data_IF_557505339877
#
_entry.id   IF_557505339877
#
_cell.length_a   1.000
_cell.length_b   1.000
_cell.length_c   1.000
_cell.angle_alpha   90.00
_cell.angle_beta   90.00
_cell.angle_gamma   90.00
#
_symmetry.space_group_name_H-M   'P 1'
#
loop_
_entity.id
_entity.type
_entity.pdbx_description
1 polymer ?
#
# COMPACT_ATOMS: atom_id res chain seq x y z
N UNK A 1 16.22 18.04 5.60
CA UNK A 1 14.91 19.44 6.19
C UNK A 1 15.04 20.67 5.28
N UNK A 2 16.07 20.96 5.11
CA UNK A 2 16.23 22.49 4.09
C UNK A 2 15.83 22.50 2.59
N UNK A 3 15.60 21.36 1.84
CA UNK A 3 14.87 21.25 0.45
C UNK A 3 13.52 21.37 0.89
N UNK A 4 13.10 20.76 1.86
CA UNK A 4 11.51 20.94 2.13
C UNK A 4 11.57 22.32 2.78
N UNK A 5 11.79 22.51 3.23
CA UNK A 5 11.99 24.12 3.79
C UNK A 5 11.98 24.89 2.78
N UNK A 6 12.20 25.01 1.73
CA UNK A 6 12.55 25.87 0.83
C UNK A 6 11.47 25.56 -0.43
N UNK A 7 11.12 24.46 0.05
CA UNK A 7 9.53 24.68 -0.98
C UNK A 7 8.30 24.95 -0.35
N UNK A 8 8.65 25.00 0.97
CA UNK A 8 7.57 25.66 1.93
C UNK A 8 7.60 27.25 1.62
N UNK A 9 8.25 27.75 1.98
CA UNK A 9 8.51 29.61 1.74
C UNK A 9 8.09 29.89 0.53
N UNK A 10 8.79 29.20 -0.81
CA UNK A 10 7.85 29.48 -1.82
C UNK A 10 6.35 29.38 -2.06
N UNK A 11 5.38 28.04 -1.37
CA UNK A 11 4.23 28.27 -1.42
C UNK A 11 3.69 29.86 -0.59
N UNK A 12 4.29 29.75 0.54
CA UNK A 12 3.85 31.13 1.29
C UNK A 12 3.94 32.37 0.15
N UNK A 13 4.65 32.33 -0.80
CA UNK A 13 4.77 33.68 -2.01
C UNK A 13 3.65 33.53 -2.53
N UNK A 14 3.22 32.20 -3.26
CA UNK A 14 2.36 32.12 -4.08
C UNK A 14 0.66 32.50 -3.55
N UNK A 15 0.33 32.46 -2.31
CA UNK A 15 -0.70 32.62 -1.54
C UNK A 15 -1.41 33.96 -1.69
N UNK A 16 -0.72 35.19 -1.65
CA UNK A 16 -0.41 36.95 -1.94
C UNK A 16 -1.10 37.08 -3.15
N UNK A 17 -0.84 36.17 -4.20
CA UNK A 17 -1.26 36.50 -5.42
C UNK A 17 -2.35 36.12 -6.09
N UNK A 18 -3.12 35.34 -5.18
CA UNK A 18 -4.53 34.64 -6.08
C UNK A 18 -5.93 34.80 -5.73
N UNK A 19 -5.52 35.65 -4.36
CA UNK A 19 -7.22 36.66 -4.19
C UNK A 19 -7.93 37.31 -4.69
N UNK A 20 -7.45 37.61 -6.01
CA UNK A 20 -8.62 38.62 -6.94
C UNK A 20 -8.26 38.20 -8.60
N UNK A 21 -9.63 37.07 -8.38
CA UNK A 21 -10.40 37.26 -10.03
C UNK A 21 -11.58 36.16 -9.63
N UNK A 22 -12.58 36.75 -9.48
CA UNK A 22 -14.05 36.13 -9.43
C UNK A 22 -14.48 36.36 -11.14
N UNK A 23 -14.02 35.44 -11.52
CA UNK A 23 -14.96 35.75 -13.55
C UNK A 23 -16.09 34.48 -12.89
N UNK A 24 -17.53 34.93 -13.21
CA UNK A 24 -18.97 34.53 -13.76
C UNK A 24 -18.67 33.75 -14.47
N UNK A 25 -18.74 32.89 -14.69
CA UNK A 25 -18.85 31.54 -15.77
C UNK A 25 -19.64 30.85 -14.91
N UNK A 26 -20.37 29.98 -15.37
CA UNK A 26 -20.77 28.59 -14.88
C UNK A 26 -19.57 27.80 -15.25
N UNK A 27 -18.90 27.20 -14.31
CA UNK A 27 -17.94 26.50 -14.13
C UNK A 27 -18.75 25.23 -13.89
N UNK A 28 -18.40 24.53 -15.02
CA UNK A 28 -18.39 22.63 -14.83
C UNK A 28 -18.02 22.47 -13.51
N UNK A 29 -18.26 21.64 -13.09
CA UNK A 29 -17.94 20.82 -11.54
C UNK A 29 -16.28 20.33 -12.05
N UNK A 30 -15.49 19.94 -11.38
CA UNK A 30 -14.06 19.77 -12.03
C UNK A 30 -14.13 18.24 -11.12
N UNK A 31 -13.15 17.58 -11.90
CA UNK A 31 -13.08 15.85 -11.50
C UNK A 31 -12.07 15.73 -10.26
N UNK A 32 -12.75 15.32 -9.49
CA UNK A 32 -12.37 15.01 -7.55
C UNK A 32 -10.76 13.95 -8.40
N UNK A 33 -9.89 14.09 -7.50
CA UNK A 33 -8.79 13.71 -7.21
C UNK A 33 -8.85 12.66 -6.00
N UNK A 34 -8.79 11.53 -5.92
CA UNK A 34 -9.29 10.74 -4.39
C UNK A 34 -7.18 10.24 -4.43
N UNK A 35 -6.93 10.60 -3.51
CA UNK A 35 -5.66 9.46 -3.04
C UNK A 35 -5.86 8.21 -1.96
N UNK A 36 -6.21 7.08 -1.94
CA UNK A 36 -5.93 6.01 -1.59
C UNK A 36 -4.71 5.38 -0.71
N UNK A 37 -4.56 5.75 0.56
CA UNK A 37 -2.91 5.54 0.96
C UNK A 37 -3.15 3.48 0.84
N UNK A 38 -1.60 2.96 0.98
CA UNK A 38 -1.55 1.45 1.74
C UNK A 38 -2.10 1.39 3.32
N UNK A 39 -1.77 0.29 3.40
CA UNK A 39 -1.86 -0.56 5.24
C UNK A 39 -0.85 0.69 5.96
N UNK A 40 -1.41 0.61 7.07
CA UNK A 40 -1.21 1.84 7.81
C UNK A 40 -0.33 3.11 7.57
N UNK A 41 -1.15 3.53 6.53
CA UNK A 41 -1.18 4.78 5.33
C UNK A 41 -2.38 6.02 6.39
N UNK A 42 -3.60 5.36 6.72
CA UNK A 42 -4.51 5.59 7.54
C UNK A 42 -3.90 6.36 9.14
N UNK A 43 -4.48 7.25 9.61
CA UNK A 43 -4.60 7.77 10.99
C UNK A 43 -6.27 6.74 11.14
N UNK A 44 -6.06 6.36 12.83
CA UNK A 44 -7.27 5.73 13.11
C UNK A 44 -7.73 5.66 14.17
N UNK A 45 -8.99 6.53 14.34
CA UNK A 45 -9.43 7.01 15.48
C UNK A 45 -10.12 6.36 16.32
N UNK A 46 -10.55 6.41 17.21
CA UNK A 46 -11.70 5.65 18.18
C UNK A 46 -12.51 6.92 18.76
N UNK A 47 -13.79 6.66 18.60
CA UNK A 47 -15.12 8.22 19.00
C UNK A 47 -16.39 6.82 19.67
N UNK A 48 -16.49 7.85 20.54
CA UNK A 48 -18.41 6.95 21.26
C UNK A 48 -19.33 7.34 19.70
N UNK A 49 -19.64 6.12 19.71
CA UNK A 49 -20.88 6.07 18.40
C UNK A 49 -22.02 7.05 18.63
N UNK A 50 -22.50 7.61 19.82
CA UNK A 50 -23.56 8.62 19.84
C UNK A 50 -22.93 9.83 19.12
N UNK A 51 -21.53 10.47 18.93
CA UNK A 51 -20.87 10.97 18.27
C UNK A 51 -21.08 10.79 16.30
N UNK A 52 -21.05 9.63 16.20
CA UNK A 52 -20.83 9.33 14.78
C UNK A 52 -22.29 8.91 13.90
N UNK A 53 -22.31 9.50 12.73
CA UNK A 53 -23.46 9.75 12.23
C UNK A 53 -23.28 8.91 11.20
N UNK A 54 -24.78 9.05 10.12
CA UNK A 54 -24.83 7.43 9.23
C UNK A 54 -24.35 8.19 7.76
N UNK A 55 -23.61 9.25 7.60
CA UNK A 55 -22.52 9.17 6.47
C UNK A 55 -20.80 8.88 7.17
N UNK A 56 -20.92 9.50 8.41
CA UNK A 56 -19.53 8.62 8.96
C UNK A 56 -19.15 7.16 8.96
N UNK A 57 -20.45 6.10 9.44
CA UNK A 57 -20.82 5.38 9.18
C UNK A 57 -20.82 4.57 7.94
N UNK A 58 -21.31 4.96 7.32
CA UNK A 58 -21.00 4.46 5.52
C UNK A 58 -19.65 4.59 4.90
N UNK A 59 -19.35 6.08 5.49
CA UNK A 59 -17.57 6.04 4.55
C UNK A 59 -16.61 5.39 5.49
N UNK A 60 -17.01 4.92 6.94
CA UNK A 60 -15.53 4.89 8.02
C UNK A 60 -14.77 5.89 8.04
N UNK A 61 -15.12 7.13 8.05
CA UNK A 61 -14.62 8.48 8.51
C UNK A 61 -15.26 9.49 9.17
N UNK A 62 -14.54 10.11 10.09
CA UNK A 62 -15.33 10.64 11.15
C UNK A 62 -14.56 12.08 10.40
N UNK A 63 -15.84 13.00 10.57
CA UNK A 63 -15.20 14.74 10.02
C UNK A 63 -14.48 14.90 10.85
N UNK A 64 -13.23 15.96 10.43
CA UNK A 64 -12.44 16.90 11.22
C UNK A 64 -12.49 17.45 12.19
N UNK A 65 -13.90 18.63 12.69
CA UNK A 65 -14.57 18.91 13.38
C UNK A 65 -14.96 17.86 14.62
N UNK A 66 -15.36 16.71 14.62
CA UNK A 66 -15.10 15.49 15.42
C UNK A 66 -13.95 15.21 15.89
N UNK A 67 -12.57 15.37 15.30
CA UNK A 67 -11.40 15.37 16.16
C UNK A 67 -11.35 15.37 17.73
N UNK A 68 -11.90 16.60 17.94
CA UNK A 68 -11.15 17.00 19.40
C UNK A 68 -12.19 15.98 20.50
N UNK A 69 -13.00 15.04 19.76
CA UNK A 69 -13.90 14.07 20.55
C UNK A 69 -13.57 12.78 20.32
N UNK A 70 -12.33 12.38 19.51
CA UNK A 70 -12.10 11.31 18.98
C UNK A 70 -10.26 11.05 19.72
N UNK A 71 -9.90 9.93 20.36
CA UNK A 71 -8.94 9.47 20.64
C UNK A 71 -8.42 8.86 19.45
N UNK A 72 -6.86 9.47 18.76
CA UNK A 72 -6.04 9.01 17.95
C UNK A 72 -5.52 7.26 18.55
N UNK A 73 -5.78 6.28 17.87
CA UNK A 73 -5.26 5.09 18.17
C UNK A 73 -4.27 4.65 17.28
N UNK A 74 -4.00 5.38 15.76
CA UNK A 74 -2.80 4.82 14.84
C UNK A 74 -2.80 5.99 14.54
N UNK A 75 -1.54 6.34 14.36
CA UNK A 75 -0.04 6.68 14.97
C UNK A 75 -0.33 6.46 16.55
N UNK A 76 0.17 5.68 17.40
CA UNK A 76 -0.01 6.35 18.78
C UNK A 76 1.13 7.26 19.43
N UNK A 77 1.02 8.15 19.93
CA UNK A 77 1.91 8.83 20.57
C UNK A 77 2.64 8.18 21.64
N UNK A 78 3.76 8.30 21.60
CA UNK A 78 4.79 7.26 22.71
C UNK A 78 4.78 7.37 24.11
N UNK A 79 3.58 8.11 24.52
CA UNK A 79 3.22 7.60 25.91
C UNK A 79 1.76 6.52 26.01
N UNK A 80 1.23 6.35 24.86
CA UNK A 80 0.28 5.43 24.93
C UNK A 80 0.81 4.02 24.47
N UNK A 81 1.67 3.24 24.84
CA UNK A 81 2.30 2.07 24.09
C UNK A 81 1.85 0.91 24.21
N UNK A 82 1.83 0.88 25.83
CA UNK A 82 0.66 0.18 27.17
C UNK A 82 -0.52 -0.58 26.05
N UNK A 83 -1.71 0.64 26.06
CA UNK A 83 -2.85 0.36 25.43
C UNK A 83 -2.65 -0.28 24.03
N UNK A 84 -2.16 -0.09 23.12
CA UNK A 84 -2.22 0.04 21.85
C UNK A 84 -2.98 -1.51 21.38
N UNK A 85 -2.90 -2.45 21.98
CA UNK A 85 -3.01 -3.88 21.68
C UNK A 85 -4.02 -3.83 21.70
N UNK A 86 -5.28 -3.86 22.45
CA UNK A 86 -6.56 -3.72 23.32
C UNK A 86 -7.27 -2.75 22.46
N UNK A 87 -6.99 -1.48 21.94
CA UNK A 87 -6.97 -0.47 21.16
C UNK A 87 -7.26 -1.00 19.77
N UNK A 88 -6.08 -1.66 19.30
CA UNK A 88 -6.02 -2.28 18.50
C UNK A 88 -7.02 -3.85 17.78
N UNK A 89 -7.09 -4.11 18.58
CA UNK A 89 -8.19 -5.27 18.72
C UNK A 89 -9.02 -5.05 17.16
N UNK A 90 -8.79 -6.09 16.38
CA UNK A 90 -10.01 -6.13 14.89
C UNK A 90 -11.45 -5.47 15.55
N UNK A 91 -12.27 -6.62 16.70
CA UNK A 91 -13.32 -6.06 17.38
C UNK A 91 -13.78 -4.24 17.32
N UNK A 92 -12.72 -3.83 17.50
CA UNK A 92 -12.90 -2.36 18.00
C UNK A 92 -13.61 -1.23 16.18
N UNK A 93 -14.26 -1.10 16.30
CA UNK A 93 -14.61 0.22 15.38
C UNK A 93 -13.37 0.98 15.32
N UNK A 94 -13.21 1.70 14.63
CA UNK A 94 -12.01 2.91 14.11
C UNK A 94 -12.51 2.99 12.74
N UNK A 95 -12.58 4.50 12.88
CA UNK A 95 -12.39 5.54 11.67
C UNK A 95 -11.38 6.37 11.34
N UNK A 96 -11.20 6.28 9.81
CA UNK A 96 -10.17 7.19 9.26
C UNK A 96 -10.69 8.90 9.52
N UNK A 97 -9.69 9.75 9.31
CA UNK A 97 -10.00 11.30 9.13
C UNK A 97 -10.49 11.45 8.44
N UNK A 98 -12.01 12.31 7.88
CA UNK A 98 -11.98 12.89 6.81
C UNK A 98 -11.86 14.23 6.74
N UNK A 99 -10.26 15.24 6.21
CA UNK A 99 -9.60 16.15 6.37
C UNK A 99 -11.18 17.43 5.39
N UNK A 100 -11.60 16.74 4.58
CA UNK A 100 -12.56 17.06 3.07
C UNK A 100 -11.64 17.54 2.12
N UNK A 101 -12.02 18.66 1.34
CA UNK A 101 -10.92 18.83 0.44
C UNK A 101 -9.49 19.85 0.62
N UNK A 102 -8.97 19.27 0.26
CA UNK A 102 -7.46 19.31 0.60
C UNK A 102 -6.84 20.67 0.42
N UNK A 103 -7.33 21.59 -0.79
CA UNK A 103 -7.33 22.67 -1.01
C UNK A 103 -7.41 23.51 -0.10
N UNK A 104 -8.30 23.29 0.78
CA UNK A 104 -8.71 24.02 2.36
C UNK A 104 -7.63 23.71 3.60
N UNK A 105 -7.11 22.85 3.54
CA UNK A 105 -6.29 22.16 4.21
C UNK A 105 -4.62 22.45 4.28
N UNK A 106 -4.04 22.80 5.10
CA UNK A 106 -2.67 22.70 5.75
C UNK A 106 -2.23 21.48 5.92
N UNK A 107 -1.60 20.78 4.81
CA UNK A 107 -1.64 19.21 4.72
C UNK A 107 -0.39 18.86 5.92
N UNK A 108 0.56 20.09 5.93
CA UNK A 108 2.25 19.52 6.26
C UNK A 108 2.52 19.96 7.34
N UNK A 109 0.80 20.24 8.80
CA UNK A 109 1.40 19.97 10.00
C UNK A 109 1.34 19.06 10.39
N UNK A 110 0.46 17.90 9.90
CA UNK A 110 -0.18 16.53 10.65
C UNK A 110 0.61 15.26 10.37
N UNK A 111 1.43 14.94 9.54
CA UNK A 111 1.56 13.38 8.84
C UNK A 111 2.87 13.36 9.86
N UNK A 112 2.68 12.36 10.36
CA UNK A 112 3.75 11.70 11.01
C UNK A 112 4.29 10.25 10.65
N UNK A 113 5.50 9.44 10.32
CA UNK A 113 5.32 8.08 10.46
C UNK A 113 5.36 7.86 8.81
N UNK A 114 4.37 6.73 9.06
CA UNK A 114 4.00 6.22 7.67
C UNK A 114 3.46 6.95 6.92
N UNK A 115 2.64 7.95 7.35
CA UNK A 115 1.61 8.60 6.47
C UNK A 115 2.45 10.01 5.97
N UNK A 116 3.83 10.40 6.42
CA UNK A 116 4.33 11.63 6.08
C UNK A 116 4.91 11.21 4.45
N UNK A 117 5.08 9.93 3.87
CA UNK A 117 5.21 10.24 2.31
C UNK A 117 3.96 10.48 2.06
N UNK A 118 2.83 10.00 2.15
CA UNK A 118 1.47 10.49 1.41
C UNK A 118 1.45 12.27 1.20
N UNK A 119 2.08 12.49 2.52
CA UNK A 119 1.98 14.16 2.71
C UNK A 119 2.63 15.18 1.05
N UNK A 120 3.99 14.25 0.73
CA UNK A 120 4.67 14.32 -0.28
C UNK A 120 3.87 14.93 -1.92
N UNK A 121 3.24 13.52 -2.07
CA UNK A 121 2.22 13.14 -3.37
C UNK A 121 1.03 14.51 -2.81
N UNK A 122 0.72 14.08 -2.20
CA UNK A 122 -0.97 15.08 -1.58
C UNK A 122 -0.43 16.86 -2.40
N UNK A 123 0.67 17.05 -1.61
CA UNK A 123 1.11 18.32 -2.08
C UNK A 123 1.64 18.96 -3.53
N UNK A 124 2.30 17.55 -4.35
CA UNK A 124 2.56 17.82 -5.46
C UNK A 124 1.40 17.51 -5.98
N UNK A 125 0.34 16.86 -5.89
CA UNK A 125 -0.83 17.29 -6.34
C UNK A 125 -1.72 18.81 -6.41
N UNK A 126 -1.73 19.04 -5.24
CA UNK A 126 -2.44 20.44 -4.85
C UNK A 126 -1.62 21.28 -5.63
N UNK A 127 -0.31 21.39 -5.43
CA UNK A 127 0.30 22.34 -6.99
C UNK A 127 0.21 21.71 -7.74
N UNK A 128 -0.06 20.94 -8.35
CA UNK A 128 -0.06 20.83 -10.03
C UNK A 128 -1.76 21.05 -9.88
N UNK A 129 -2.65 21.05 -9.62
CA UNK A 129 -3.87 20.78 -9.84
C UNK A 129 -5.15 21.55 -9.07
N UNK A 130 -4.51 23.28 -8.76
CA UNK A 130 -5.05 24.16 -7.97
C UNK A 130 -6.51 24.41 -7.74
N UNK A 131 -6.82 23.76 -9.05
CA UNK A 131 -8.35 24.01 -9.48
C UNK A 131 -9.27 23.39 -9.26
N UNK A 132 -8.79 21.52 -9.13
CA UNK A 132 -9.25 20.01 -8.76
C UNK A 132 -9.39 20.17 -7.19
N UNK A 133 -10.58 19.09 -7.06
CA UNK A 133 -11.07 18.94 -5.55
C UNK A 133 -10.01 17.36 -5.46
N UNK A 134 -9.10 17.75 -4.42
CA UNK A 134 -8.49 16.43 -4.00
C UNK A 134 -8.93 16.05 -2.36
N UNK A 135 -8.98 15.01 -2.60
CA UNK A 135 -9.24 13.77 -1.37
C UNK A 135 -8.23 12.63 -1.06
N UNK A 136 -7.98 12.55 0.00
CA UNK A 136 -7.71 11.17 0.99
C UNK A 136 -8.43 10.52 1.82
N UNK A 137 -8.85 9.48 1.03
CA UNK A 137 -9.70 8.51 1.38
C UNK A 137 -9.10 7.56 2.43
N UNK A 138 -8.98 7.57 3.52
CA UNK A 138 -8.49 7.36 4.81
C UNK A 138 -9.57 6.13 5.83
N UNK A 139 -9.13 4.89 5.71
CA UNK A 139 -9.66 3.91 5.74
C UNK A 139 -8.88 2.99 6.94
N UNK A 140 -10.11 1.87 7.55
CA UNK A 140 -9.65 1.11 8.48
C UNK A 140 -8.86 -0.29 7.75
N UNK A 141 -7.60 0.41 7.79
CA UNK A 141 -6.30 -0.62 6.68
C UNK A 141 -6.75 -2.20 7.49
N UNK A 142 -7.19 -2.52 8.95
CA UNK A 142 -7.01 -4.09 9.62
C UNK A 142 -7.92 -4.77 9.08
N UNK A 143 -9.40 -4.49 8.55
CA UNK A 143 -10.70 -4.81 7.93
C UNK A 143 -10.09 -5.06 6.37
N UNK A 144 -11.13 -6.04 6.28
CA UNK A 144 -11.09 -6.72 4.33
C UNK A 144 -11.28 -5.52 3.68
N UNK A 145 -10.69 -5.98 2.61
CA UNK A 145 -10.83 -4.69 1.50
C UNK A 145 -12.46 -4.62 0.55
N UNK A 146 -12.93 -5.68 0.88
CA UNK A 146 -14.09 -5.49 0.15
C UNK A 146 -15.30 -4.33 0.95
N UNK A 147 -14.83 -4.58 2.31
CA UNK A 147 -15.56 -3.44 3.35
C UNK A 147 -15.19 -2.20 2.97
N UNK A 148 -13.72 -1.90 2.89
CA UNK A 148 -13.43 -0.88 2.35
C UNK A 148 -13.81 0.00 0.73
N UNK A 149 -14.19 -1.33 0.30
CA UNK A 149 -14.10 -0.81 -1.04
C UNK A 149 -16.19 -0.55 -0.78
N UNK A 150 -16.78 -0.70 -0.16
CA UNK A 150 -18.16 -0.48 -0.01
C UNK A 150 -18.04 1.04 0.76
N UNK A 151 -17.02 1.11 1.69
CA UNK A 151 -16.82 2.54 2.13
C UNK A 151 -15.91 3.73 1.09
N UNK A 152 -15.82 3.25 0.29
CA UNK A 152 -14.80 3.79 -0.85
C UNK A 152 -16.30 4.45 -1.41
N UNK A 153 -17.20 3.60 -2.17
CA UNK A 153 -18.41 3.83 -2.82
C UNK A 153 -18.95 4.73 -2.05
N UNK A 154 -19.41 5.05 -0.89
CA UNK A 154 -20.36 5.40 0.09
C UNK A 154 -19.64 6.92 -0.12
N UNK A 155 -18.24 7.36 -0.03
CA UNK A 155 -17.29 8.35 -0.02
C UNK A 155 -17.08 8.81 -1.38
N UNK A 156 -16.95 8.04 -2.67
CA UNK A 156 -17.27 8.50 -3.91
C UNK A 156 -18.83 8.86 -4.09
N UNK A 157 -19.78 8.83 -3.62
CA UNK A 157 -21.14 9.26 -3.79
C UNK A 157 -21.16 10.38 -3.85
N UNK A 158 -21.22 10.86 -2.11
CA UNK A 158 -20.82 12.19 -1.49
C UNK A 158 -20.30 13.00 -2.64
N UNK A 159 -18.77 12.71 -2.75
CA UNK A 159 -18.39 13.81 -3.73
C UNK A 159 -18.32 14.28 -5.45
N UNK A 160 -19.29 13.33 -5.55
CA UNK A 160 -19.04 13.33 -7.37
C UNK A 160 -20.32 14.03 -7.44
N UNK A 161 -20.85 14.53 -6.71
CA UNK A 161 -22.12 15.56 -7.22
C UNK A 161 -23.08 14.42 -7.85
N UNK A 162 -23.36 14.02 -7.35
CA UNK A 162 -24.70 12.53 -7.23
C UNK A 162 -24.16 11.92 -8.81
N UNK A 163 -23.56 11.29 -8.91
CA UNK A 163 -23.08 10.85 -10.25
C UNK A 163 -22.52 11.43 -11.50
N UNK A 164 -22.64 13.21 -11.20
CA UNK A 164 -22.26 13.78 -12.36
C UNK A 164 -21.38 13.81 -13.12
N UNK A 165 -20.11 13.44 -12.22
CA UNK A 165 -18.90 13.61 -12.22
C UNK A 165 -17.83 12.77 -12.23
N UNK A 166 -16.86 11.97 -13.04
CA UNK A 166 -16.06 10.72 -12.89
C UNK A 166 -15.22 11.46 -11.80
N UNK A 167 -14.83 10.44 -11.08
CA UNK A 167 -12.96 11.02 -10.34
C UNK A 167 -11.81 10.35 -11.08
N UNK A 168 -10.87 10.63 -10.55
CA UNK A 168 -9.62 10.02 -10.84
C UNK A 168 -9.13 9.31 -9.33
N UNK A 169 -8.31 8.30 -9.51
CA UNK A 169 -7.99 7.94 -8.39
C UNK A 169 -6.31 7.69 -8.70
N UNK A 170 -5.73 8.27 -7.37
CA UNK A 170 -4.41 7.11 -7.42
C UNK A 170 -3.97 6.92 -5.54
N UNK A 171 -3.70 5.01 -6.12
CA UNK A 171 -3.72 4.57 -5.26
C UNK A 171 -2.14 4.05 -5.12
N UNK A 172 -1.89 4.20 -3.94
CA UNK A 172 -0.12 3.38 -3.14
C UNK A 172 -0.72 2.30 -2.50
N UNK A 173 0.16 1.11 -3.28
CA UNK A 173 0.33 -0.27 -1.82
C UNK A 173 -1.25 -1.05 -2.10
N UNK A 174 -1.61 -1.67 -0.55
CA UNK A 174 -2.78 -1.88 -0.42
C UNK A 174 -3.86 -1.16 -0.86
N UNK A 175 -4.17 0.49 -1.02
CA UNK A 175 -4.65 1.47 -1.82
C UNK A 175 -5.07 0.77 -3.09
N UNK A 176 -3.86 0.39 -4.12
CA UNK A 176 -4.16 -0.09 -4.86
C UNK A 176 -5.47 -1.72 -5.00
N UNK A 177 -5.41 -2.21 -4.20
CA UNK A 177 -6.08 -3.32 -3.91
C UNK A 177 -7.49 -2.61 -4.07
N UNK A 178 -7.64 -2.35 -3.01
CA UNK A 178 -9.36 -1.54 -2.52
C UNK A 178 -9.53 -0.95 -4.15
N UNK A 179 -8.86 0.04 -4.64
CA UNK A 179 -8.91 0.51 -6.14
C UNK A 179 -9.61 -0.65 -6.73
N UNK A 180 -8.93 -1.42 -7.46
CA UNK A 180 -9.26 -2.44 -8.22
C UNK A 180 -10.53 -3.67 -7.67
N UNK A 181 -11.06 -3.36 -6.34
CA UNK A 181 -12.37 -3.92 -6.41
C UNK A 181 -13.22 -2.91 -6.84
N UNK A 182 -12.90 -1.74 -6.46
CA UNK A 182 -13.86 -1.06 -6.34
C UNK A 182 -13.95 -0.75 -8.24
N UNK A 183 -13.17 -0.54 -8.85
CA UNK A 183 -12.96 -0.60 -10.54
C UNK A 183 -14.03 -1.89 -11.07
N UNK A 184 -13.95 -3.32 -10.26
CA UNK A 184 -14.42 -4.06 -10.68
C UNK A 184 -15.73 -3.64 -10.98
N UNK A 185 -16.45 -3.21 -9.77
CA UNK A 185 -17.53 -3.26 -9.72
C UNK A 185 -18.57 -1.37 -10.72
N UNK A 186 -17.36 -0.31 -10.25
CA UNK A 186 -17.65 0.89 -10.33
C UNK A 186 -17.10 1.31 -11.59
N UNK A 187 -16.15 0.82 -12.39
CA UNK A 187 -15.53 1.68 -13.69
C UNK A 187 -15.81 2.74 -14.51
N UNK A 188 -17.35 3.09 -14.62
CA UNK A 188 -17.79 3.69 -15.01
C UNK A 188 -17.77 4.71 -14.63
N UNK A 189 -17.70 4.91 -13.00
CA UNK A 189 -17.09 6.31 -12.08
C UNK A 189 -15.72 6.58 -12.12
N UNK A 190 -14.68 5.90 -12.72
CA UNK A 190 -13.75 6.57 -12.45
C UNK A 190 -13.18 6.77 -14.06
N UNK A 191 -12.41 8.05 -14.21
CA UNK A 191 -11.67 8.07 -15.46
C UNK A 191 -10.42 8.27 -15.59
N UNK A 192 -9.58 8.10 -14.48
CA UNK A 192 -8.17 7.68 -14.25
C UNK A 192 -7.91 7.44 -13.51
N UNK A 193 -6.84 5.64 -13.51
CA UNK A 193 -6.29 5.49 -12.47
C UNK A 193 -4.79 5.21 -12.37
N UNK A 194 -4.44 5.15 -11.44
CA UNK A 194 -2.94 5.28 -11.09
C UNK A 194 -2.66 3.94 -9.75
N UNK A 195 -1.57 3.60 -9.76
CA UNK A 195 -1.49 2.67 -8.74
C UNK A 195 0.15 3.05 -8.62
N UNK A 196 0.27 2.93 -7.57
CA UNK A 196 2.50 2.76 -7.00
C UNK A 196 2.43 1.97 -6.15
N UNK A 197 3.03 1.00 -6.72
CA UNK A 197 3.75 -0.28 -5.79
C UNK A 197 2.71 -1.15 -5.10
N UNK A 198 1.69 -1.42 -5.82
CA UNK A 198 0.47 -2.19 -5.55
C UNK A 198 0.68 -3.48 -5.84
N UNK A 199 0.63 -4.22 -4.09
CA UNK A 199 0.87 -5.70 -4.20
C UNK A 199 -0.04 -7.06 -5.17
N UNK A 200 -0.63 -6.36 -6.01
CA UNK A 200 -1.37 -7.28 -6.82
C UNK A 200 -1.38 -8.79 -6.85
N UNK A 201 0.27 -9.67 -6.81
CA UNK A 201 0.01 -10.97 -6.26
C UNK A 201 0.27 -11.06 -5.20
N UNK A 202 0.37 -10.06 -4.14
CA UNK A 202 0.78 -10.28 -3.01
C UNK A 202 1.95 -10.15 -2.34
N UNK A 203 2.47 -9.96 -1.01
CA UNK A 203 3.91 -9.71 -0.38
C UNK A 203 4.08 -10.41 0.35
N UNK A 204 5.19 -11.60 0.33
CA UNK A 204 5.65 -12.59 1.10
C UNK A 204 6.08 -11.60 2.60
N UNK A 205 6.26 -10.34 2.30
CA UNK A 205 6.57 -9.79 3.89
C UNK A 205 5.33 -10.20 4.88
N UNK A 206 4.10 -9.87 4.45
CA UNK A 206 2.84 -9.81 4.95
C UNK A 206 2.79 -11.01 6.00
N UNK A 207 3.50 -12.32 5.69
CA UNK A 207 3.31 -13.36 6.21
C UNK A 207 4.45 -13.38 7.69
N UNK A 208 5.55 -12.27 7.42
CA UNK A 208 6.77 -12.41 8.17
C UNK A 208 5.82 -11.35 9.60
N UNK A 209 5.05 -10.36 8.77
CA UNK A 209 3.96 -9.41 10.20
C UNK A 209 3.26 -10.00 11.17
N UNK A 210 2.56 -11.20 10.19
CA UNK A 210 1.29 -11.78 10.95
C UNK A 210 1.71 -12.47 12.28
N UNK A 211 3.31 -13.38 11.63
CA UNK A 211 3.91 -14.16 12.08
C UNK A 211 4.59 -13.42 13.37
N UNK A 212 5.05 -12.23 13.29
CA UNK A 212 6.18 -11.78 14.16
C UNK A 212 4.94 -10.69 15.22
N UNK A 213 4.40 -10.14 14.98
CA UNK A 213 3.52 -9.32 15.14
C UNK A 213 3.94 -8.04 14.74
N UNK A 214 5.13 -7.85 14.14
CA UNK A 214 5.46 -6.62 13.58
C UNK A 214 5.03 -5.73 12.07
N UNK A 215 4.32 -5.66 12.54
CA UNK A 215 3.01 -4.28 10.95
C UNK A 215 4.18 -3.82 10.12
N UNK A 216 5.18 -3.13 10.83
CA UNK A 216 6.84 -2.29 10.20
C UNK A 216 7.28 -2.68 9.40
N UNK A 217 7.42 -4.32 9.07
CA UNK A 217 8.28 -5.12 8.45
C UNK A 217 9.86 -4.87 9.14
N UNK A 218 10.78 -4.95 8.24
CA UNK A 218 12.36 -5.11 8.55
C UNK A 218 12.90 -3.74 8.74
N UNK A 219 12.11 -2.81 9.50
CA UNK A 219 12.96 -1.58 10.01
C UNK A 219 13.83 -1.85 10.99
N UNK A 220 14.55 -2.02 11.20
CA UNK A 220 15.82 -2.36 11.68
C UNK A 220 16.40 -1.17 12.73
N UNK A 221 15.16 -0.56 13.05
CA UNK A 221 14.57 0.21 14.50
C UNK A 221 14.54 -0.39 15.88
N UNK A 222 15.04 -1.21 16.41
CA UNK A 222 14.33 -2.01 17.44
C UNK A 222 13.54 -1.18 18.56
N UNK A 223 14.09 0.09 18.67
CA UNK A 223 13.03 0.94 19.10
C UNK A 223 12.13 1.25 18.61
N UNK A 224 11.72 1.26 17.30
CA UNK A 224 10.53 1.45 16.75
C UNK A 224 9.74 0.02 17.14
N UNK A 225 10.62 -1.02 16.96
CA UNK A 225 9.48 -2.31 16.79
C UNK A 225 8.95 -2.70 18.65
N UNK A 226 9.81 -1.80 19.32
CA UNK A 226 9.50 -1.68 21.03
C UNK A 226 8.26 -0.46 21.58
N UNK A 227 8.49 0.37 20.12
CA UNK A 227 7.42 1.10 20.57
C UNK A 227 5.84 0.75 19.73
N UNK A 228 5.87 0.64 18.78
CA UNK A 228 4.80 0.16 17.60
C UNK A 228 4.28 -1.22 17.82
N UNK A 229 5.43 -2.15 18.36
CA UNK A 229 4.82 -3.79 18.06
C UNK A 229 3.76 -4.02 18.50
N UNK A 230 2.69 -4.39 17.88
CA UNK A 230 1.31 -4.97 17.75
C UNK A 230 1.67 -6.36 18.36
N UNK A 231 1.00 -6.77 19.29
CA UNK A 231 0.99 -8.07 19.77
C UNK A 231 0.58 -9.23 18.54
N UNK A 232 1.46 -10.02 18.14
CA UNK A 232 1.07 -11.06 17.14
C UNK A 232 -0.26 -11.71 17.19
N UNK A 233 -1.12 -12.23 18.22
CA UNK A 233 -2.55 -12.40 18.36
C UNK A 233 -3.69 -11.25 17.87
N UNK A 234 -3.07 -9.91 18.26
CA UNK A 234 -4.14 -8.66 17.28
C UNK A 234 -3.56 -8.64 15.99
N UNK A 235 -2.67 -8.44 15.37
CA UNK A 235 -2.09 -8.69 14.06
C UNK A 235 -2.55 -10.06 13.59
N UNK A 236 -2.66 -11.35 13.70
CA UNK A 236 -3.53 -12.76 13.51
C UNK A 236 -4.63 -12.49 12.96
N UNK A 237 -5.48 -11.42 13.51
CA UNK A 237 -7.20 -11.34 13.29
C UNK A 237 -6.74 -9.71 12.17
N UNK A 238 -6.28 -9.51 11.58
CA UNK A 238 -5.96 -8.35 10.38
C UNK A 238 -6.70 -9.06 9.28
N UNK A 239 -7.81 -8.60 8.94
CA UNK A 239 -8.29 -9.16 7.35
C UNK A 239 -7.23 -8.46 6.32
N UNK A 240 -7.09 -7.09 6.24
CA UNK A 240 -6.83 -6.60 5.59
C UNK A 240 -4.97 -7.13 5.30
N UNK A 241 -4.18 -7.31 6.17
CA UNK A 241 -3.03 -7.95 6.05
C UNK A 241 -2.88 -9.49 5.15
N UNK A 242 -4.33 -10.52 5.84
CA UNK A 242 -4.30 -11.42 5.22
C UNK A 242 -4.33 -11.50 3.56
N UNK A 243 -5.22 -9.91 3.24
CA UNK A 243 -5.41 -9.98 1.82
C UNK A 243 -3.98 -9.47 0.93
N UNK A 244 -2.82 -9.32 1.66
CA UNK A 244 -1.52 -8.86 1.11
C UNK A 244 -0.86 -9.91 1.10
N UNK A 245 -1.51 -11.29 1.30
CA UNK A 245 -0.63 -12.49 1.35
C UNK A 245 -0.50 -13.39 -0.31
N UNK A 246 1.13 -13.66 -0.38
CA UNK A 246 0.82 -13.86 -1.98
C UNK A 246 -0.01 -15.05 -2.61
N UNK A 247 -0.60 -14.49 -3.76
CA UNK A 247 -1.71 -15.43 -4.44
C UNK A 247 -0.74 -16.69 -4.85
N UNK A 248 -1.44 -17.94 -4.80
CA UNK A 248 -1.19 -19.10 -5.80
C UNK A 248 -0.04 -18.88 -7.31
N UNK A 249 -0.81 -17.64 -8.05
CA UNK A 249 0.34 -17.63 -9.05
C UNK A 249 1.97 -16.91 -8.49
N UNK A 250 2.37 -15.87 -7.59
CA UNK A 250 3.15 -15.31 -6.79
C UNK A 250 3.57 -16.75 -6.02
N UNK A 251 3.42 -17.54 -5.60
CA UNK A 251 3.68 -18.94 -4.79
C UNK A 251 3.87 -20.39 -5.74
N UNK A 252 3.35 -20.27 -6.94
CA UNK A 252 3.71 -21.35 -8.44
C UNK A 252 5.14 -20.71 -8.52
N UNK A 253 5.44 -19.30 -9.19
CA UNK A 253 6.90 -18.61 -9.60
C UNK A 253 7.51 -18.67 -8.51
N UNK A 254 7.27 -18.19 -7.16
CA UNK A 254 8.67 -18.00 -6.01
C UNK A 254 8.05 -18.92 -4.88
N UNK A 255 8.47 -20.24 -5.35
CA UNK A 255 7.81 -21.18 -4.00
C UNK A 255 9.19 -21.71 -2.79
N UNK A 256 8.39 -21.51 -1.79
CA UNK A 256 8.84 -21.56 -0.50
C UNK A 256 10.08 -22.78 -0.78
N UNK A 257 11.52 -23.01 0.08
CA UNK A 257 12.03 -23.76 -0.34
C UNK A 257 12.18 -24.41 1.15
N UNK A 258 12.75 -25.56 1.21
CA UNK A 258 13.19 -26.68 2.66
C UNK A 258 14.69 -26.57 2.45
N UNK A 259 15.36 -25.98 3.82
CA UNK A 259 16.92 -26.23 3.77
C UNK A 259 16.84 -27.32 4.93
N UNK A 260 17.72 -27.87 5.14
CA UNK A 260 18.13 -28.56 6.23
C UNK A 260 19.50 -28.43 6.89
N UNK A 261 20.07 -27.88 5.98
CA UNK A 261 21.58 -27.25 6.61
C UNK A 261 21.48 -26.04 6.78
N UNK A 262 21.38 -25.14 8.22
CA UNK A 262 21.28 -23.67 8.41
C UNK A 262 22.45 -23.35 8.29
N UNK A 263 23.89 -23.76 8.35
CA UNK A 263 25.09 -23.50 8.58
C UNK A 263 25.17 -23.03 6.87
N UNK A 264 25.25 -23.63 5.63
CA UNK A 264 25.42 -23.95 4.67
C UNK A 264 24.33 -22.67 4.01
N UNK A 265 23.16 -22.62 4.69
CA UNK A 265 22.26 -21.52 4.26
C UNK A 265 22.47 -20.39 4.67
N UNK A 266 22.73 -19.89 5.79
CA UNK A 266 23.26 -18.85 6.56
C UNK A 266 24.69 -17.57 6.02
N UNK A 267 25.22 -19.06 5.51
CA UNK A 267 26.59 -18.61 4.49
C UNK A 267 25.41 -18.02 3.09
N UNK A 268 24.68 -18.67 2.56
CA UNK A 268 24.40 -18.41 1.02
C UNK A 268 23.67 -17.03 1.55
N UNK A 269 22.32 -16.71 2.57
CA UNK A 269 21.96 -15.94 2.23
C UNK A 269 22.73 -14.48 2.78
N UNK A 270 24.05 -14.77 3.34
CA UNK A 270 24.74 -13.54 3.49
C UNK A 270 25.59 -12.80 1.81
N UNK A 271 25.16 -13.56 0.70
CA UNK A 271 25.31 -12.82 -0.32
C UNK A 271 24.06 -12.46 -1.10
N UNK A 272 24.32 -11.28 -1.49
CA UNK A 272 23.52 -10.61 -2.58
C UNK A 272 22.83 -11.19 -3.74
N UNK A 273 21.84 -11.48 -3.76
CA UNK A 273 21.90 -12.20 -5.33
C UNK A 273 20.76 -10.93 -6.09
N UNK A 274 20.76 -11.33 -7.42
CA UNK A 274 20.51 -9.96 -8.14
C UNK A 274 18.78 -10.15 -8.57
N UNK A 275 18.25 -11.69 -8.62
CA UNK A 275 17.10 -12.49 -9.15
C UNK A 275 17.21 -13.82 -8.42
N UNK A 276 15.36 -14.13 -8.65
CA UNK A 276 15.55 -15.55 -7.89
C UNK A 276 16.15 -16.90 -8.46
N UNK A 277 16.07 -16.41 -9.56
CA UNK A 277 16.62 -17.65 -10.52
C UNK A 277 18.22 -17.97 -9.77
N UNK A 278 18.92 -17.29 -10.30
CA UNK A 278 20.35 -17.49 -9.31
C UNK A 278 20.19 -17.65 -7.97
N UNK A 279 19.50 -17.08 -7.23
CA UNK A 279 19.29 -17.84 -5.41
C UNK A 279 18.73 -19.22 -5.44
N UNK A 280 17.51 -19.64 -6.44
CA UNK A 280 17.24 -20.75 -6.39
C UNK A 280 18.17 -21.78 -6.74
N UNK A 281 19.37 -21.42 -8.27
CA UNK A 281 20.00 -22.61 -8.32
C UNK A 281 21.32 -22.84 -7.43
N UNK A 282 21.42 -21.78 -6.49
CA UNK A 282 22.62 -21.81 -5.16
C UNK A 282 21.66 -22.95 -4.09
N UNK A 283 20.56 -22.69 -3.98
CA UNK A 283 20.02 -23.66 -2.97
C UNK A 283 19.55 -25.20 -3.48
N UNK A 284 19.49 -25.41 -4.77
CA UNK A 284 19.43 -26.73 -5.41
C UNK A 284 20.32 -27.21 -5.06
N UNK A 285 21.69 -26.80 -5.20
CA UNK A 285 22.78 -27.57 -5.14
C UNK A 285 23.12 -27.66 -3.54
N UNK A 286 22.70 -27.21 -2.68
CA UNK A 286 22.69 -27.37 -1.14
C UNK A 286 21.76 -28.42 -0.73
N UNK A 287 20.72 -28.49 -1.58
CA UNK A 287 19.35 -29.61 -1.71
C UNK A 287 19.68 -30.80 -2.16
N UNK A 288 20.76 -31.04 -3.18
CA UNK A 288 20.60 -31.96 -4.13
C UNK A 288 20.80 -33.66 -3.57
N UNK A 289 21.01 -33.56 -2.33
CA UNK A 289 21.21 -34.78 -1.70
C UNK A 289 19.51 -35.86 -0.76
N UNK A 290 18.81 -34.72 -1.28
CA UNK A 290 17.31 -35.32 -0.69
C UNK A 290 16.04 -34.72 -0.84
N UNK A 291 15.38 -35.88 -1.91
CA UNK A 291 13.42 -35.60 -1.83
C UNK A 291 12.45 -35.52 -0.95
N UNK A 292 12.88 -34.18 -0.84
CA UNK A 292 11.51 -33.66 0.76
C UNK A 292 10.02 -33.45 -0.05
N UNK A 293 9.51 -33.99 0.65
CA UNK A 293 7.77 -34.45 -0.10
C UNK A 293 7.02 -33.14 0.23
N UNK A 294 6.46 -32.34 -0.63
CA UNK A 294 6.02 -31.20 -0.06
C UNK A 294 4.59 -31.64 0.94
N UNK A 295 4.32 -32.84 1.42
CA UNK A 295 3.30 -33.21 2.24
C UNK A 295 4.01 -33.01 3.84
N UNK A 296 5.28 -33.58 4.10
CA UNK A 296 6.33 -33.39 4.78
C UNK A 296 6.06 -31.92 5.77
N UNK A 297 6.78 -30.97 4.82
CA UNK A 297 6.66 -29.57 4.75
C UNK A 297 5.18 -28.79 5.47
N UNK A 298 4.03 -29.32 4.93
CA UNK A 298 2.93 -29.08 5.55
C UNK A 298 2.91 -29.16 6.61
N UNK A 299 3.07 -30.45 7.16
CA UNK A 299 3.12 -31.12 8.16
C UNK A 299 3.78 -30.53 9.41
N UNK A 300 5.15 -30.57 9.21
CA UNK A 300 5.54 -29.25 9.82
C UNK A 300 5.66 -27.96 9.65
N UNK A 301 4.94 -27.61 9.20
CA UNK A 301 4.62 -25.82 9.12
C UNK A 301 3.05 -25.97 9.95
N UNK A 302 2.26 -26.86 10.21
CA UNK A 302 0.92 -27.18 10.76
C UNK A 302 1.65 -27.23 12.43
N UNK A 303 2.25 -28.03 12.22
CA UNK A 303 3.00 -28.29 13.81
C UNK A 303 3.85 -27.07 14.35
N UNK A 304 4.48 -25.99 13.45
CA UNK A 304 5.18 -25.12 14.02
C UNK A 304 4.07 -23.50 14.05
N UNK A 305 3.14 -23.47 13.37
CA UNK A 305 1.88 -22.44 13.71
C UNK A 305 1.09 -22.64 14.72
N UNK A 306 0.61 -23.95 14.90
CA UNK A 306 -0.24 -24.80 16.00
C UNK A 306 -1.32 -24.66 14.94
N UNK A 307 -2.08 -26.06 15.82
CA UNK A 307 -3.24 -26.32 14.91
C UNK A 307 -4.37 -25.34 14.80
N UNK A 308 -4.72 -24.56 15.63
CA UNK A 308 -6.13 -23.82 16.00
C UNK A 308 -5.29 -22.50 14.76
N UNK A 309 -4.47 -21.85 15.12
CA UNK A 309 -3.76 -20.98 13.78
C UNK A 309 -3.93 -21.28 12.52
N UNK A 310 -3.19 -22.60 11.90
CA UNK A 310 -2.72 -22.97 10.84
C UNK A 310 -4.65 -23.08 10.13
N UNK A 311 -5.26 -23.36 10.82
CA UNK A 311 -6.61 -23.84 9.86
C UNK A 311 -7.64 -22.48 9.58
N UNK A 312 -7.29 -21.49 11.01
CA UNK A 312 -7.67 -19.88 10.64
C UNK A 312 -7.02 -19.53 9.59
N UNK A 313 -5.71 -19.91 9.33
CA UNK A 313 -4.97 -18.93 8.12
C UNK A 313 -5.38 -19.84 7.13
N UNK A 314 -5.67 -20.98 7.41
CA UNK A 314 -6.67 -21.89 6.27
C UNK A 314 -7.19 -21.34 5.22
N UNK A 315 -8.31 -21.23 6.58
CA UNK A 315 -9.76 -20.70 5.98
C UNK A 315 -9.98 -19.13 5.49
N UNK A 316 -9.03 -18.52 6.24
CA UNK A 316 -8.70 -17.26 5.57
C UNK A 316 -7.98 -16.58 4.16
N UNK A 317 -6.89 -17.76 4.32
CA UNK A 317 -6.07 -17.66 2.62
C UNK A 317 -7.65 -18.32 2.03
N UNK A 318 -8.07 -19.15 2.41
CA UNK A 318 -9.15 -19.90 0.83
C UNK A 318 -10.42 -18.53 0.57
N UNK A 319 -10.62 -17.93 1.80
CA UNK A 319 -11.81 -17.12 1.09
C UNK A 319 -11.18 -16.02 0.59
N UNK A 320 -10.07 -15.79 1.07
CA UNK A 320 -9.04 -15.12 0.40
C UNK A 320 -8.70 -15.12 -1.35
N UNK A 321 -8.02 -16.09 -1.18
CA UNK A 321 -7.94 -17.07 -2.63
C UNK A 321 -9.49 -16.95 -3.58
N UNK A 322 -10.55 -17.39 -3.20
CA UNK A 322 -11.60 -17.59 -3.59
C UNK A 322 -11.61 -15.64 -4.53
N UNK A 323 -11.65 -14.94 -3.00
CA UNK A 323 -12.03 -13.80 -3.09
C UNK A 323 -10.65 -12.85 -4.39
N UNK A 324 -9.29 -13.55 -4.66
CA UNK A 324 -8.00 -13.10 -5.56
C UNK A 324 -8.46 -13.89 -6.80
N UNK A 325 -9.12 -14.91 -7.01
CA UNK A 325 -9.46 -15.47 -8.39
C UNK A 325 -10.49 -14.39 -8.95
N UNK A 326 -10.90 -13.74 -8.29
CA UNK A 326 -11.89 -12.70 -8.76
C UNK A 326 -11.23 -11.28 -9.10
N UNK A 327 -10.31 -10.90 -8.62
CA UNK A 327 -9.24 -9.89 -8.78
C UNK A 327 -8.64 -10.13 -10.47
N UNK A 328 -7.93 -11.30 -10.68
CA UNK A 328 -7.74 -11.64 -12.01
C UNK A 328 -8.86 -11.41 -13.34
N UNK A 329 -9.83 -11.64 -12.74
CA UNK A 329 -11.06 -11.28 -13.90
C UNK A 329 -11.25 -9.92 -13.89
N UNK A 330 -10.78 -8.99 -13.45
CA UNK A 330 -10.52 -7.24 -13.84
C UNK A 330 -9.44 -6.99 -14.54
N UNK A 331 -9.89 -6.68 -16.14
CA UNK A 331 -9.55 -6.50 -17.03
C UNK A 331 -8.37 -4.92 -16.61
N UNK A 332 -7.91 -4.69 -15.60
CA UNK A 332 -6.82 -3.44 -15.37
C UNK A 332 -6.12 -3.26 -16.09
N UNK A 333 -5.37 -4.24 -16.49
CA UNK A 333 -4.61 -4.26 -17.80
C UNK A 333 -5.22 -3.90 -18.98
N UNK A 334 -6.30 -4.08 -19.36
CA UNK A 334 -7.24 -3.64 -20.64
C UNK A 334 -7.58 -2.36 -20.36
N UNK A 335 -8.08 -1.62 -19.08
CA UNK A 335 -8.58 -0.56 -19.03
C UNK A 335 -8.04 0.80 -19.28
N UNK A 336 -8.10 1.50 -20.65
CA UNK A 336 -7.60 2.50 -21.29
C UNK A 336 -6.64 3.49 -20.70
N UNK A 337 -7.25 4.28 -19.37
CA UNK A 337 -6.96 5.32 -18.86
C UNK A 337 -6.48 4.88 -17.39
N UNK A 338 -5.14 3.52 -17.42
CA UNK A 338 -4.89 3.26 -16.16
C UNK A 338 -3.12 3.40 -16.80
N UNK A 339 -2.60 3.96 -15.41
CA UNK A 339 -0.95 3.57 -15.14
C UNK A 339 -0.97 2.92 -14.10
N UNK A 340 0.69 2.02 -13.77
CA UNK A 340 1.27 1.78 -12.91
C UNK A 340 2.56 1.90 -13.10
N UNK A 341 2.62 2.65 -11.58
CA UNK A 341 4.25 3.08 -11.18
C UNK A 341 4.74 1.75 -9.95
N UNK A 342 5.59 1.29 -10.55
CA UNK A 342 6.84 0.11 -10.12
C UNK A 342 7.88 0.35 -9.32
N UNK A 343 8.38 0.34 -8.46
CA UNK A 343 9.55 0.02 -7.96
C UNK A 343 10.77 -0.95 -7.68
N UNK A 344 12.11 -0.68 -8.06
CA UNK A 344 12.70 -2.23 -8.46
C UNK A 344 14.22 -1.80 -8.16
N UNK A 345 15.12 -2.81 -7.30
CA UNK A 345 16.04 -2.64 -7.41
C UNK A 345 16.46 -2.94 -5.99
N UNK A 346 15.42 -2.74 -4.61
CA UNK A 346 15.61 -2.82 -3.27
C UNK A 346 15.52 -3.97 -3.27
N UNK A 347 16.40 -4.49 -1.94
CA UNK A 347 16.28 -5.78 -1.85
C UNK A 347 14.94 -6.18 -0.94
N UNK A 348 14.56 -7.26 -1.36
CA UNK A 348 13.36 -7.36 -1.45
C UNK A 348 12.33 -9.18 -1.24
N UNK A 349 11.95 -9.50 -0.11
CA UNK A 349 11.37 -10.81 -0.07
C UNK A 349 10.52 -11.55 -1.36
N UNK A 350 10.90 -12.28 -2.12
CA UNK A 350 10.39 -13.09 -2.96
C UNK A 350 9.54 -14.03 -2.82
N UNK A 351 10.42 -14.64 -1.53
CA UNK A 351 9.69 -16.05 -0.91
C UNK A 351 10.62 -16.85 0.38
N UNK A 352 10.19 -17.30 0.88
CA UNK A 352 10.77 -18.08 2.09
C UNK A 352 11.18 -19.28 2.47
N UNK A 353 12.32 -19.40 3.24
CA UNK A 353 12.45 -21.09 3.35
C UNK A 353 12.28 -21.52 4.96
N UNK A 354 11.75 -22.69 5.24
CA UNK A 354 12.07 -24.01 6.07
C UNK A 354 13.37 -24.42 6.46
N UNK A 355 13.75 -24.10 7.82
CA UNK A 355 15.05 -24.43 8.19
C UNK A 355 14.79 -25.29 9.49
N UNK A 356 15.87 -26.76 9.55
CA UNK A 356 15.37 -27.16 10.96
C UNK A 356 16.55 -26.63 11.66
N UNK A 357 16.85 -25.77 13.03
CA UNK A 357 17.95 -25.60 13.70
C UNK A 357 18.51 -27.05 14.43
N UNK A 358 19.72 -26.67 15.41
CA UNK A 358 19.78 -27.33 15.89
C UNK A 358 19.76 -28.05 17.18
N UNK A 359 18.45 -27.91 17.44
CA UNK A 359 17.07 -28.94 18.11
C UNK A 359 16.10 -29.26 17.66
N UNK A 360 16.20 -29.58 16.47
CA UNK A 360 15.07 -29.67 15.53
C UNK A 360 13.95 -28.49 14.97
N UNK A 361 13.68 -27.67 15.71
CA UNK A 361 12.95 -26.50 15.50
C UNK A 361 12.92 -26.33 14.44
N UNK A 362 11.91 -26.07 13.59
CA UNK A 362 11.75 -25.31 12.54
C UNK A 362 11.54 -23.75 12.49
N UNK A 363 12.68 -23.01 12.21
CA UNK A 363 12.75 -21.49 11.73
C UNK A 363 12.51 -20.83 10.12
N UNK A 364 12.13 -20.09 10.22
CA UNK A 364 11.56 -19.22 8.86
C UNK A 364 12.94 -18.40 8.56
N UNK A 365 13.13 -18.23 7.40
CA UNK A 365 13.99 -17.27 6.78
C UNK A 365 13.55 -16.69 5.27
N UNK A 366 13.62 -15.37 5.09
CA UNK A 366 13.66 -15.00 4.03
C UNK A 366 14.16 -15.29 3.03
N UNK A 367 14.03 -15.23 1.58
CA UNK A 367 14.42 -15.47 0.29
C UNK A 367 14.29 -13.83 -0.14
N UNK A 368 15.40 -13.08 -0.86
CA UNK A 368 15.49 -12.17 -0.43
C UNK A 368 16.22 -11.91 -2.20
N UNK A 369 15.99 -10.70 -3.15
CA UNK A 369 16.64 -10.42 -4.14
C UNK A 369 16.79 -8.79 -3.93
N UNK A 370 17.27 -8.52 -5.36
CA UNK A 370 16.80 -7.35 -5.73
C UNK A 370 15.62 -7.06 -6.64
N UNK A 371 14.72 -7.93 -7.25
CA UNK A 371 13.62 -7.67 -7.72
C UNK A 371 12.21 -7.18 -7.04
N UNK A 372 12.32 -5.94 -6.52
CA UNK A 372 11.37 -4.76 -5.99
C UNK A 372 11.69 -3.63 -5.26
N UNK A 373 11.08 -3.64 -4.65
CA UNK A 373 11.12 -1.99 -3.66
C UNK A 373 11.07 -2.18 -2.35
N UNK A 374 11.59 -3.20 -1.48
CA UNK A 374 11.63 -3.63 0.12
C UNK A 374 10.62 -4.32 0.47
N UNK A 375 9.12 -4.24 0.02
CA UNK A 375 8.08 -4.48 0.45
C UNK A 375 7.36 -5.91 -0.36
N UNK A 376 7.65 -5.11 -1.71
CA UNK A 376 6.61 -5.72 -2.77
C UNK A 376 7.42 -6.35 -3.98
N UNK A 377 7.48 -7.47 -4.63
CA UNK A 377 8.48 -8.47 -5.26
C UNK A 377 8.00 -7.46 -6.49
N UNK A 378 8.78 -7.34 -7.58
CA UNK A 378 8.59 -6.97 -9.10
C UNK A 378 7.78 -7.25 -9.34
N UNK A 379 7.21 -8.82 -9.42
CA UNK A 379 6.25 -9.58 -10.23
C UNK A 379 5.17 -9.81 -9.92
N UNK A 380 5.21 -9.32 -8.62
CA UNK A 380 3.59 -8.76 -7.90
C UNK A 380 2.93 -7.92 -8.08
N UNK A 381 4.08 -6.43 -8.44
CA UNK A 381 3.29 -5.12 -8.29
C UNK A 381 2.90 -5.43 -10.25
N UNK A 382 3.70 -6.61 -10.86
CA UNK A 382 3.76 -6.45 -12.08
C UNK A 382 2.42 -7.17 -12.63
N UNK A 383 1.40 -7.74 -11.85
CA UNK A 383 0.49 -8.64 -12.01
C UNK A 383 0.56 -9.78 -12.63
N UNK A 384 1.85 -10.55 -11.78
CA UNK A 384 2.51 -11.49 -12.20
C UNK A 384 2.95 -11.72 -13.46
N UNK A 385 3.50 -10.50 -13.97
CA UNK A 385 4.41 -10.92 -15.19
C UNK A 385 5.64 -10.19 -14.87
N UNK A 386 6.93 -11.11 -15.67
CA UNK A 386 8.22 -10.72 -15.29
C UNK A 386 8.11 -9.59 -16.73
N UNK A 387 8.88 -8.61 -16.64
CA UNK A 387 8.79 -7.36 -17.36
C UNK A 387 9.22 -7.80 -18.94
N UNK A 388 10.29 -8.63 -19.02
CA UNK A 388 10.64 -8.66 -20.25
C UNK A 388 10.18 -9.87 -20.92
N UNK A 389 8.92 -10.34 -20.46
CA UNK A 389 8.13 -11.70 -20.97
C UNK A 389 6.86 -10.60 -20.99
N UNK A 390 6.68 -9.40 -20.79
CA UNK A 390 5.48 -8.49 -20.57
C UNK A 390 5.17 -8.24 -22.26
N UNK A 391 3.33 -8.67 -22.45
CA UNK A 391 3.24 -7.65 -23.92
C UNK A 391 3.76 -7.03 -24.12
N UNK A 392 4.32 -6.17 -25.19
CA UNK A 392 4.61 -4.79 -25.28
C UNK A 392 3.34 -3.19 -24.97
N UNK A 393 1.80 -4.01 -25.85
CA UNK A 393 0.95 -2.65 -25.41
C UNK A 393 1.01 -3.07 -23.44
N UNK A 394 1.10 -3.86 -23.19
CA UNK A 394 0.56 -3.35 -21.44
C UNK A 394 1.57 -2.79 -20.82
N UNK A 395 3.08 -3.32 -21.37
CA UNK A 395 4.33 -3.08 -20.80
C UNK A 395 4.51 -1.34 -20.74
N UNK A 396 3.27 -0.72 -21.98
CA UNK A 396 3.57 0.73 -21.78
C UNK A 396 3.21 1.61 -20.81
N UNK A 397 2.13 0.80 -20.28
CA UNK A 397 1.20 1.05 -19.21
C UNK A 397 2.13 1.27 -17.34
N UNK A 398 3.52 0.32 -17.99
CA UNK A 398 4.42 0.56 -16.55
C UNK A 398 5.46 1.59 -16.51
N UNK A 399 5.52 2.15 -15.11
CA UNK A 399 7.10 2.78 -15.29
C UNK A 399 7.58 2.61 -14.13
N UNK A 400 9.02 2.04 -14.49
CA UNK A 400 9.93 1.26 -13.49
C UNK A 400 10.64 2.45 -13.15
N UNK A 401 10.58 2.66 -11.75
CA UNK A 401 11.87 3.58 -10.98
C UNK A 401 12.94 2.44 -10.19
N UNK A 402 14.12 3.19 -10.01
CA UNK A 402 14.72 2.46 -8.85
C UNK A 402 14.24 3.21 -7.59
N UNK A 403 13.87 2.29 -6.77
CA UNK A 403 13.87 3.30 -5.08
C UNK A 403 13.32 2.33 -4.43
N UNK A 404 12.25 2.71 -3.17
CA UNK A 404 12.12 1.85 -1.86
C UNK A 404 10.43 1.82 -2.32
N UNK A 405 9.50 0.83 -1.51
CA UNK A 405 8.37 0.80 -1.25
C UNK A 405 7.29 2.48 -0.96
N UNK A 406 7.81 3.43 0.49
CA UNK A 406 7.61 4.21 0.69
C UNK A 406 8.37 5.58 -0.19
N UNK A 407 9.71 5.44 -0.48
CA UNK A 407 10.09 6.13 -1.70
C UNK A 407 9.18 6.62 -3.00
N UNK A 408 8.35 5.87 -3.28
CA UNK A 408 8.04 5.97 -4.16
C UNK A 408 6.79 7.36 -4.85
N UNK A 409 6.23 7.52 -3.32
CA UNK A 409 5.38 8.82 -2.98
C UNK A 409 6.39 9.65 -3.27
N UNK A 410 7.85 10.30 -2.83
CA UNK A 410 8.48 11.22 -2.87
C UNK A 410 9.56 11.07 -3.69
N UNK A 411 9.59 10.53 -4.57
CA UNK A 411 10.19 10.25 -5.87
C UNK A 411 9.53 11.22 -7.07
N UNK A 412 10.46 11.94 -7.39
CA UNK A 412 9.89 13.16 -8.05
C UNK A 412 9.44 12.69 -9.68
N UNK A 413 10.39 11.69 -10.01
CA UNK A 413 10.23 11.00 -11.69
C UNK A 413 8.96 10.27 -11.68
N UNK A 414 8.57 9.44 -10.51
CA UNK A 414 7.33 8.81 -10.17
C UNK A 414 5.90 10.10 -10.10
N UNK A 415 6.20 11.14 -9.12
CA UNK A 415 5.18 12.12 -8.79
C UNK A 415 4.79 13.14 -10.57
N UNK A 416 6.09 13.11 -11.12
CA UNK A 416 6.10 13.77 -12.46
C UNK A 416 5.05 12.79 -13.43
N UNK A 417 5.47 11.53 -13.25
CA UNK A 417 4.48 10.42 -14.17
C UNK A 417 2.94 10.38 -14.20
N UNK A 418 3.05 10.59 -12.27
CA UNK A 418 1.56 11.13 -11.86
C UNK A 418 0.75 11.94 -12.33
N UNK A 419 1.15 13.16 -12.20
CA UNK A 419 0.79 14.49 -12.56
C UNK A 419 0.72 14.74 -14.18
N UNK A 420 1.37 14.42 -14.89
CA UNK A 420 1.60 14.01 -16.53
C UNK A 420 0.29 13.52 -16.95
N UNK A 421 -0.01 11.98 -16.23
CA UNK A 421 -1.06 11.20 -16.80
C UNK A 421 -2.08 11.97 -16.04
N UNK A 422 -2.45 12.93 -14.56
CA UNK A 422 -3.88 12.95 -14.59
C UNK A 422 -3.96 14.32 -15.09
N UNK A 423 -3.01 14.84 -15.86
CA UNK A 423 -3.74 15.83 -17.11
C UNK A 423 -4.16 15.72 -18.31
N UNK A 424 -5.39 16.13 -18.34
CA UNK A 424 -6.64 16.52 -19.42
C UNK A 424 -6.00 17.05 -20.95
N UNK A 425 -5.66 16.10 -21.89
CA UNK A 425 -5.34 17.03 -23.09
C UNK A 425 -5.95 18.88 -23.74
N UNK A 426 -7.08 18.73 -22.82
CA UNK A 426 -7.35 20.03 -23.01
C UNK A 426 -7.08 21.20 -22.39
N UNK A 427 -5.69 21.21 -21.67
CA UNK A 427 -5.11 22.02 -20.69
C UNK A 427 -3.89 22.64 -21.58
N UNK A 428 -4.71 23.33 -22.60
CA UNK A 428 -3.22 24.07 -23.34
C UNK A 428 -2.06 24.78 -22.08
N UNK A 429 -0.75 24.61 -22.24
CA UNK A 429 0.42 25.07 -21.65
C UNK A 429 0.32 26.31 -21.75
N UNK A 430 -0.11 27.21 -20.92
CA UNK A 430 0.74 28.35 -20.22
C UNK A 430 1.63 28.79 -19.45
N UNK A 431 2.42 28.53 -19.96
CA UNK A 431 3.39 29.06 -19.28
C UNK A 431 3.92 28.63 -17.69
N UNK A 432 4.72 27.35 -17.79
CA UNK A 432 5.31 26.62 -16.54
C UNK A 432 6.35 26.01 -17.40
N UNK A 433 7.59 26.59 -18.07
CA UNK A 433 8.97 25.88 -18.84
C UNK A 433 9.81 25.82 -17.69
N UNK A 434 9.75 26.36 -16.62
CA UNK A 434 10.55 27.24 -15.45
C UNK A 434 10.88 26.91 -14.20
N UNK A 435 10.66 25.80 -13.66
CA UNK A 435 10.24 24.96 -12.63
C UNK A 435 11.67 23.90 -12.33
N UNK A 436 11.84 23.46 -13.17
CA UNK A 436 12.85 22.23 -13.89
C UNK A 436 14.17 22.51 -14.29
N UNK A 437 15.21 23.96 -14.04
CA UNK A 437 16.04 23.93 -14.41
C UNK A 437 17.15 24.37 -13.78
N UNK A 438 16.66 23.68 -11.93
CA UNK A 438 17.86 24.55 -11.05
C UNK A 438 17.89 23.32 -9.89
N UNK A 439 17.97 22.22 -10.16
CA UNK A 439 18.97 20.66 -9.80
C UNK A 439 19.88 20.23 -10.40
N UNK A 440 21.04 20.47 -10.38
CA UNK A 440 22.17 20.01 -10.87
C UNK A 440 22.98 19.54 -9.36
#
# INVERSE_FOLDING_TARGET
MTLIKNLLDKVGETEQASSQKKSTKAEGYKRPIIFIPGITGSELFSIDEKYVDDFERSTGMISKDKEGFAKRIWIPLVNDVGEINQELNINNELYGLQEGDLRNSRIFDRHTGPASANAVLLNALLLKFPDRPIYQFSYDWRKTNTLTCKKLDSFIKSINHGGKVKVDIVAHSMGGIVSAHYLREHDKRVEKYVSLCTPYEGAPHAYNQMSSGNIFGNFKDIVLEKLFGVEKDVVYAYDGLVELYPTTKMLKAYPYQWVKDKKAFDKLVSKKYKNYEDLITQLHDLNAAEDIKPSKVQKEIKNYLGFTRYEEFLRKAKNYRKYKSFLHNVSLLNRPKSMFIVADGTQTQVSGCYIKDENDKIITRELVTKEGDGLVPLYSACMGYKLDEMPKELRKKFKVFKGTHPGMLMDLRALDSVCKFLKDWWYKVDKLSTFFIYIE
#
